data_IF_645162726460
#
_entry.id   IF_645162726460
#
_cell.length_a   1.000
_cell.length_b   1.000
_cell.length_c   1.000
_cell.angle_alpha   90.00
_cell.angle_beta   90.00
_cell.angle_gamma   90.00
#
_symmetry.space_group_name_H-M   'P 1'
#
loop_
_entity.id
_entity.type
_entity.pdbx_description
1 polymer ?
#
# COMPACT_ATOMS: atom_id res chain seq x y z
N UNK A 1 5.14 -2.08 16.56
CA UNK A 1 5.57 -0.53 16.50
C UNK A 1 6.65 0.36 16.12
N UNK A 2 7.48 -0.48 15.33
CA UNK A 2 9.09 0.07 14.88
C UNK A 2 8.97 0.70 13.76
N UNK A 3 8.40 -0.11 12.42
CA UNK A 3 8.18 0.02 11.16
C UNK A 3 7.66 1.25 10.76
N UNK A 4 6.07 1.00 11.39
CA UNK A 4 5.10 2.36 10.84
C UNK A 4 5.27 3.56 11.34
N UNK A 5 5.81 3.60 12.58
CA UNK A 5 5.69 4.83 12.95
C UNK A 5 7.72 5.58 12.31
N UNK A 6 8.32 4.74 11.80
CA UNK A 6 9.70 4.95 11.50
C UNK A 6 9.17 5.60 9.98
N UNK A 7 8.24 5.00 9.58
CA UNK A 7 7.94 5.77 7.90
C UNK A 7 6.81 5.95 8.14
N UNK A 8 6.10 6.71 9.46
CA UNK A 8 5.30 7.84 9.38
C UNK A 8 6.11 8.88 10.09
N UNK A 9 7.38 8.64 10.75
CA UNK A 9 8.06 9.72 11.21
C UNK A 9 8.89 10.28 10.12
N UNK A 10 9.54 9.74 9.16
CA UNK A 10 10.01 9.95 7.92
C UNK A 10 9.38 10.60 6.74
N UNK A 11 7.90 10.55 6.70
CA UNK A 11 7.58 11.19 5.75
C UNK A 11 6.68 11.97 5.96
N UNK A 12 6.33 12.34 7.98
CA UNK A 12 6.11 14.09 8.32
C UNK A 12 7.67 14.84 8.50
N UNK A 13 8.30 14.48 8.38
CA UNK A 13 9.83 14.88 8.14
C UNK A 13 10.16 15.66 7.23
N UNK A 14 9.82 14.56 5.46
CA UNK A 14 9.91 14.82 4.10
C UNK A 14 9.06 16.29 3.63
N UNK A 15 7.71 16.18 4.42
CA UNK A 15 6.59 17.24 3.72
C UNK A 15 6.93 18.51 5.15
N UNK A 16 7.47 18.78 5.79
CA UNK A 16 7.99 19.47 6.36
C UNK A 16 9.43 20.64 5.85
N UNK A 17 9.78 19.89 4.46
CA UNK A 17 11.24 20.24 4.34
C UNK A 17 10.75 20.36 3.35
N UNK A 18 9.73 20.41 2.40
CA UNK A 18 9.22 20.94 1.18
C UNK A 18 8.61 22.24 1.31
N UNK A 19 8.82 23.38 1.11
CA UNK A 19 8.47 24.99 1.03
C UNK A 19 7.10 24.98 0.16
N UNK A 20 6.34 24.69 0.81
CA UNK A 20 4.91 24.83 0.33
C UNK A 20 4.43 26.23 0.67
N UNK A 21 4.66 27.28 -0.31
CA UNK A 21 3.99 28.80 0.35
C UNK A 21 2.27 28.46 0.53
N UNK A 22 2.42 29.00 2.20
CA UNK A 22 0.62 29.41 2.64
C UNK A 22 0.01 30.05 1.76
N UNK A 23 -0.90 29.63 1.08
CA UNK A 23 -1.79 30.65 0.46
C UNK A 23 -2.92 30.78 1.39
N UNK A 24 -3.16 31.72 1.21
CA UNK A 24 -4.45 31.84 2.38
C UNK A 24 -5.55 31.70 1.65
N UNK A 25 -6.26 30.49 2.72
CA UNK A 25 -7.79 30.25 2.91
C UNK A 25 -8.62 31.46 2.40
N UNK A 26 -8.99 31.85 1.54
CA UNK A 26 -10.46 32.40 1.44
C UNK A 26 -11.46 31.64 1.85
N UNK A 27 -12.74 31.62 2.55
CA UNK A 27 -13.65 30.79 3.34
C UNK A 27 -14.71 30.78 2.13
N UNK A 28 -14.90 29.69 1.46
CA UNK A 28 -16.28 29.42 1.00
C UNK A 28 -17.17 28.35 1.33
N UNK A 29 -18.10 28.80 2.20
CA UNK A 29 -18.59 27.29 2.28
C UNK A 29 -19.55 27.22 1.13
N UNK A 30 -19.70 25.91 1.17
CA UNK A 30 -20.20 24.90 0.25
C UNK A 30 -21.80 24.29 1.26
N UNK A 31 -21.69 25.27 1.92
CA UNK A 31 -23.18 24.15 2.20
C UNK A 31 -24.64 24.87 1.56
N UNK A 32 -25.26 23.97 0.81
CA UNK A 32 -26.21 24.04 0.33
C UNK A 32 -26.40 24.40 -0.93
N UNK A 33 -25.00 24.15 -1.57
CA UNK A 33 -24.94 24.15 -3.28
C UNK A 33 -25.48 23.33 -3.75
N UNK A 34 -26.49 23.20 -4.61
CA UNK A 34 -26.89 22.22 -5.49
C UNK A 34 -25.77 21.69 -6.54
N UNK A 35 -25.84 20.33 -7.21
CA UNK A 35 -25.01 19.55 -8.36
C UNK A 35 -24.51 20.98 -9.23
N UNK A 36 -25.19 21.50 -9.72
CA UNK A 36 -24.71 22.46 -11.18
C UNK A 36 -23.86 23.54 -10.65
N UNK A 37 -24.23 24.00 -9.28
CA UNK A 37 -23.46 25.27 -8.40
C UNK A 37 -21.67 24.85 -8.62
N UNK A 38 -21.71 23.47 -8.16
CA UNK A 38 -20.59 22.84 -7.55
C UNK A 38 -20.21 22.81 -8.50
N UNK A 39 -20.24 22.23 -10.01
CA UNK A 39 -19.92 21.81 -10.81
C UNK A 39 -19.37 23.26 -11.84
N UNK A 40 -20.03 24.27 -11.65
CA UNK A 40 -19.83 25.74 -12.24
C UNK A 40 -18.67 26.44 -11.12
N UNK A 41 -18.55 26.25 -9.90
CA UNK A 41 -17.50 27.08 -9.00
C UNK A 41 -16.00 25.86 -9.53
N UNK A 42 -16.31 24.78 -9.55
CA UNK A 42 -15.14 23.68 -10.01
C UNK A 42 -14.36 24.40 -11.84
N UNK A 43 -15.55 24.75 -12.21
CA UNK A 43 -15.02 24.94 -13.55
C UNK A 43 -14.27 26.50 -13.89
N UNK A 44 -14.92 27.12 -12.80
CA UNK A 44 -14.41 28.52 -12.37
C UNK A 44 -13.09 28.62 -11.76
N UNK A 45 -12.46 27.93 -10.92
CA UNK A 45 -11.47 27.41 -10.45
C UNK A 45 -9.97 27.13 -11.18
N UNK A 46 -11.08 26.16 -12.27
CA UNK A 46 -9.99 25.59 -13.46
C UNK A 46 -9.33 26.65 -14.38
N UNK A 47 -10.81 27.62 -14.70
CA UNK A 47 -10.48 28.90 -15.77
C UNK A 47 -9.08 29.81 -14.58
N UNK A 48 -9.52 30.26 -13.44
CA UNK A 48 -8.85 30.88 -12.96
C UNK A 48 -7.59 30.67 -12.68
N UNK A 49 -6.99 29.04 -12.72
CA UNK A 49 -5.97 28.58 -12.39
C UNK A 49 -5.09 28.49 -13.91
N UNK A 50 -5.75 28.63 -15.06
CA UNK A 50 -5.72 28.39 -16.20
C UNK A 50 -4.98 29.95 -16.75
N UNK A 51 -5.09 31.03 -16.11
CA UNK A 51 -4.93 32.33 -16.41
C UNK A 51 -3.69 33.37 -15.37
N UNK A 52 -3.67 31.95 -14.46
CA UNK A 52 -2.88 32.44 -12.99
C UNK A 52 -1.12 31.59 -14.00
N UNK A 53 -1.30 30.44 -14.59
CA UNK A 53 -0.25 29.95 -15.41
C UNK A 53 0.69 30.32 -16.36
N UNK A 54 -0.81 31.28 -17.18
CA UNK A 54 -0.19 32.28 -18.31
C UNK A 54 0.21 33.73 -18.02
N UNK A 55 0.43 33.88 -16.90
CA UNK A 55 1.01 35.22 -16.16
C UNK A 55 2.60 34.99 -15.57
N UNK A 56 2.51 33.77 -15.91
CA UNK A 56 4.46 33.28 -15.82
C UNK A 56 5.07 33.29 -16.65
N UNK A 57 4.90 33.59 -17.97
CA UNK A 57 5.59 33.21 -19.31
C UNK A 57 5.90 34.70 -20.13
N UNK A 58 5.83 35.95 -19.35
CA UNK A 58 5.77 36.89 -20.36
C UNK A 58 6.96 37.30 -19.61
N UNK A 59 8.30 37.04 -19.60
CA UNK A 59 9.67 37.54 -19.69
C UNK A 59 10.28 37.68 -21.38
N UNK A 60 10.75 39.16 -21.21
CA UNK A 60 11.12 39.10 -22.82
C UNK A 60 11.99 38.07 -23.89
N UNK A 61 11.68 37.96 -24.70
CA UNK A 61 12.72 38.34 -25.76
C UNK A 61 12.27 38.35 -27.59
N UNK A 62 12.67 39.03 -28.02
CA UNK A 62 12.35 39.95 -29.50
C UNK A 62 13.87 39.10 -29.93
N UNK A 63 12.49 38.36 -30.89
CA UNK A 63 12.54 38.09 -32.46
C UNK A 63 13.83 37.93 -33.46
N UNK A 64 13.50 37.10 -34.43
CA UNK A 64 12.25 37.58 -35.85
C UNK A 64 12.54 35.78 -36.25
N UNK A 65 11.77 35.78 -37.07
CA UNK A 65 11.05 34.89 -38.48
C UNK A 65 11.45 33.77 -38.60
N UNK A 66 10.29 33.43 -39.39
CA UNK A 66 9.91 32.22 -40.81
C UNK A 66 10.05 30.97 -40.71
N UNK A 67 9.01 30.32 -41.00
CA UNK A 67 8.07 29.64 -41.74
C UNK A 67 7.00 28.66 -41.68
N UNK A 68 6.02 29.05 -43.17
CA UNK A 68 4.71 28.59 -42.38
C UNK A 68 4.61 27.39 -43.16
N UNK A 69 3.48 26.42 -42.39
CA UNK A 69 3.12 25.37 -43.19
C UNK A 69 2.15 24.84 -42.36
N UNK A 70 0.60 24.96 -43.01
CA UNK A 70 -0.56 24.68 -43.10
C UNK A 70 -0.90 22.82 -42.53
N UNK A 71 -1.68 22.56 -41.96
CA UNK A 71 -3.08 21.33 -42.24
C UNK A 71 -4.03 21.70 -41.32
N UNK A 72 -5.31 22.38 -42.09
CA UNK A 72 -6.33 22.12 -40.97
C UNK A 72 -7.39 20.89 -42.09
N UNK A 73 -8.42 20.34 -41.02
CA UNK A 73 -9.21 20.04 -41.48
C UNK A 73 -9.38 18.64 -40.65
N UNK A 74 -9.76 17.98 -39.74
CA UNK A 74 -10.24 16.75 -39.02
C UNK A 74 -11.15 16.66 -37.92
N UNK A 75 -11.78 17.71 -37.59
CA UNK A 75 -12.49 18.00 -35.71
C UNK A 75 -14.07 17.30 -36.37
N UNK A 76 -14.37 17.64 -37.42
CA UNK A 76 -16.19 16.90 -37.81
C UNK A 76 -16.32 15.65 -37.62
N UNK A 77 -16.12 14.49 -37.87
CA UNK A 77 -16.60 13.33 -38.28
C UNK A 77 -16.35 12.27 -37.09
N UNK A 78 -16.26 13.24 -35.49
CA UNK A 78 -16.23 12.42 -34.58
C UNK A 78 -17.72 12.53 -33.61
N UNK A 79 -18.26 13.51 -33.67
CA UNK A 79 -19.60 14.22 -33.62
C UNK A 79 -20.80 13.36 -33.96
N UNK A 80 -20.43 12.82 -34.95
CA UNK A 80 -21.84 12.70 -35.69
C UNK A 80 -22.38 10.83 -35.44
N UNK A 81 -20.99 9.92 -35.22
CA UNK A 81 -20.92 8.92 -35.09
C UNK A 81 -21.79 8.34 -33.55
N UNK A 82 -21.75 9.40 -32.34
CA UNK A 82 -22.29 9.46 -30.95
C UNK A 82 -23.77 8.89 -31.19
N UNK A 83 -24.40 9.70 -32.26
CA UNK A 83 -25.65 10.34 -32.01
C UNK A 83 -26.22 8.67 -32.62
N UNK A 84 -26.02 7.98 -33.53
CA UNK A 84 -26.49 6.76 -33.96
C UNK A 84 -26.66 5.23 -33.24
N UNK A 85 -26.11 4.98 -32.46
CA UNK A 85 -25.61 4.17 -31.49
C UNK A 85 -26.56 4.35 -30.67
N UNK A 86 -27.63 5.55 -29.82
CA UNK A 86 -28.33 5.61 -28.91
C UNK A 86 -29.66 5.44 -28.88
N UNK A 87 -30.23 4.62 -29.80
CA UNK A 87 -31.57 4.64 -30.64
C UNK A 87 -32.02 3.25 -30.85
N UNK A 88 -30.84 2.03 -30.60
CA UNK A 88 -31.19 0.46 -30.21
C UNK A 88 -30.60 -0.34 -29.53
N UNK A 89 -30.86 0.12 -28.42
CA UNK A 89 -31.34 -1.00 -27.25
C UNK A 89 -31.64 -1.00 -26.21
N UNK A 90 -33.26 -1.16 -25.85
CA UNK A 90 -34.28 -1.29 -24.79
C UNK A 90 -33.63 -2.88 -24.07
N UNK A 91 -32.81 -2.97 -23.44
CA UNK A 91 -32.86 -3.80 -22.44
C UNK A 91 -32.12 -3.66 -21.87
N UNK A 92 -32.55 -3.25 -20.16
CA UNK A 92 -32.06 -3.08 -19.01
C UNK A 92 -31.14 -4.54 -18.24
N UNK A 93 -29.90 -4.52 -18.73
CA UNK A 93 -28.76 -5.91 -17.87
C UNK A 93 -27.60 -5.62 -18.74
N UNK A 94 -26.73 -5.42 -18.14
CA UNK A 94 -25.11 -5.47 -18.68
C UNK A 94 -24.64 -3.68 -18.92
N UNK A 95 -25.01 -2.74 -18.08
CA UNK A 95 -24.11 -1.50 -18.50
C UNK A 95 -23.12 -1.95 -17.11
N UNK A 96 -22.26 -2.64 -16.57
CA UNK A 96 -21.42 -2.44 -15.48
C UNK A 96 -20.20 -3.57 -16.37
N UNK A 97 -20.41 -4.23 -17.37
CA UNK A 97 -19.55 -5.24 -18.08
C UNK A 97 -19.06 -4.30 -19.26
N UNK A 98 -20.27 -3.66 -20.21
CA UNK A 98 -19.46 -2.87 -20.78
C UNK A 98 -18.45 -1.23 -20.60
N UNK A 99 -18.78 -0.85 -19.60
CA UNK A 99 -17.22 -0.20 -18.85
C UNK A 99 -16.35 -0.75 -18.35
N UNK A 100 -16.35 -1.95 -18.21
CA UNK A 100 -14.75 -2.89 -18.20
C UNK A 100 -14.00 -2.80 -19.27
N UNK A 101 -14.74 -3.10 -20.31
CA UNK A 101 -13.26 -3.17 -21.91
C UNK A 101 -13.08 -2.06 -22.47
N UNK A 102 -14.02 -0.85 -22.34
CA UNK A 102 -13.99 0.69 -22.77
C UNK A 102 -12.35 1.46 -22.43
N UNK A 103 -11.87 0.98 -20.99
CA UNK A 103 -10.75 1.57 -20.86
C UNK A 103 -9.32 1.01 -21.09
N UNK A 104 -9.60 0.33 -22.35
CA UNK A 104 -7.65 -0.38 -23.09
C UNK A 104 -7.33 0.51 -24.53
N UNK A 105 -8.22 1.32 -24.62
CA UNK A 105 -7.48 1.90 -26.06
C UNK A 105 -7.61 3.59 -25.72
N UNK A 106 -6.69 3.87 -25.55
CA UNK A 106 -5.58 5.20 -26.16
C UNK A 106 -4.75 5.63 -25.25
N UNK A 107 -3.76 5.99 -24.96
CA UNK A 107 -2.93 6.10 -26.06
C UNK A 107 -1.43 5.54 -26.12
N UNK A 108 -1.05 5.05 -27.21
CA UNK A 108 -0.12 4.67 -27.64
C UNK A 108 0.53 6.00 -28.81
N UNK A 109 1.35 6.83 -28.73
CA UNK A 109 2.43 7.22 -30.09
C UNK A 109 2.62 8.66 -29.32
N UNK A 110 4.18 8.49 -28.74
CA UNK A 110 4.85 9.84 -29.28
C UNK A 110 6.53 9.06 -28.61
N UNK A 111 7.18 9.07 -29.89
CA UNK A 111 8.80 8.53 -29.93
C UNK A 111 9.72 9.74 -29.48
N UNK A 112 10.21 9.10 -27.78
CA UNK A 112 11.36 10.59 -27.12
C UNK A 112 11.20 10.32 -25.93
N UNK A 113 11.86 9.07 -25.87
CA UNK A 113 12.04 8.53 -24.10
C UNK A 113 12.53 9.73 -23.16
N UNK A 114 12.09 10.19 -22.72
CA UNK A 114 12.82 11.09 -20.74
C UNK A 114 12.48 10.05 -19.96
N UNK A 115 13.28 9.98 -19.08
CA UNK A 115 13.17 9.50 -18.02
C UNK A 115 11.80 9.63 -17.31
N UNK A 116 11.22 10.56 -17.47
CA UNK A 116 10.04 11.07 -16.60
C UNK A 116 8.57 10.76 -17.33
N UNK A 117 8.84 9.20 -18.94
CA UNK A 117 7.95 8.70 -19.63
C UNK A 117 7.98 7.48 -19.09
N UNK A 118 9.04 6.57 -18.94
CA UNK A 118 9.32 5.35 -18.03
C UNK A 118 8.62 5.67 -16.41
N UNK A 119 8.64 6.60 -15.78
CA UNK A 119 7.66 6.69 -14.52
C UNK A 119 6.18 6.70 -14.90
N UNK A 120 6.15 7.11 -15.91
CA UNK A 120 4.53 7.52 -16.04
C UNK A 120 4.41 5.95 -16.67
N UNK A 121 5.00 5.02 -17.09
CA UNK A 121 4.50 3.88 -17.67
C UNK A 121 4.78 2.54 -16.35
N UNK A 122 5.50 2.92 -15.64
CA UNK A 122 5.54 2.50 -13.97
C UNK A 122 4.32 2.83 -13.48
N UNK A 123 3.99 3.92 -13.39
CA UNK A 123 2.83 4.66 -12.44
C UNK A 123 1.10 3.90 -13.32
N UNK A 124 1.40 3.78 -14.59
CA UNK A 124 0.40 2.77 -15.49
C UNK A 124 -0.17 2.08 -14.82
N UNK A 125 1.20 0.79 -14.35
CA UNK A 125 1.19 -0.37 -14.02
C UNK A 125 0.20 -0.52 -12.69
N UNK A 126 0.45 0.39 -11.90
CA UNK A 126 0.15 0.25 -10.87
C UNK A 126 -1.75 0.20 -10.56
N UNK A 127 -1.83 1.11 -11.94
CA UNK A 127 -3.71 1.31 -11.92
C UNK A 127 -4.00 0.43 -12.95
N UNK A 128 -3.07 -0.89 -13.20
CA UNK A 128 -3.41 -1.80 -13.87
C UNK A 128 -3.34 -3.26 -12.90
N UNK A 129 -2.79 -3.00 -11.89
CA UNK A 129 -3.04 -4.27 -10.66
C UNK A 129 -4.24 -4.35 -10.22
N UNK A 130 -4.44 -6.07 -10.68
CA UNK A 130 -5.64 -6.68 -10.04
C UNK A 130 -5.18 -7.84 -9.10
N UNK A 131 -5.09 -7.23 -7.52
CA UNK A 131 -4.80 -8.32 -6.49
C UNK A 131 -5.74 -9.11 -5.81
N UNK A 132 -7.27 -9.05 -6.51
CA UNK A 132 -8.36 -9.55 -6.00
C UNK A 132 -8.60 -8.61 -5.30
N UNK A 133 -10.39 -8.57 -4.71
CA UNK A 133 -10.58 -8.11 -3.06
C UNK A 133 -10.36 -8.82 -2.21
N UNK A 134 -9.79 -8.09 -1.16
CA UNK A 134 -9.55 -8.88 0.07
C UNK A 134 -10.49 -9.29 0.44
N UNK A 135 -11.23 -10.03 1.18
CA UNK A 135 -11.93 -10.69 1.73
C UNK A 135 -12.32 -9.70 3.05
N UNK A 136 -12.95 -8.78 2.96
CA UNK A 136 -13.87 -8.08 3.70
C UNK A 136 -14.62 -7.63 3.69
N UNK A 137 -15.74 -7.28 4.02
CA UNK A 137 -17.47 -6.56 4.00
C UNK A 137 -17.42 -5.72 3.70
N UNK A 138 -16.23 -4.43 3.79
CA UNK A 138 -16.22 -3.40 3.77
C UNK A 138 -15.88 -2.78 2.44
N UNK A 139 -15.18 -3.21 1.21
CA UNK A 139 -15.05 -2.78 -0.55
C UNK A 139 -13.55 -2.29 -0.08
N UNK A 140 -12.73 -2.37 0.97
CA UNK A 140 -11.04 -1.70 0.88
C UNK A 140 -10.53 -2.58 0.75
N UNK A 141 -9.11 -2.11 0.20
CA UNK A 141 -8.03 -2.51 0.03
C UNK A 141 -6.95 -3.47 0.83
N UNK A 142 -7.43 -3.38 2.05
CA UNK A 142 -6.72 -3.37 3.41
C UNK A 142 -6.97 -4.97 3.81
N UNK A 143 -5.78 -5.96 3.80
CA UNK A 143 -6.18 -7.16 4.66
C UNK A 143 -6.86 -7.41 6.62
N UNK A 144 -6.84 -5.77 6.59
CA UNK A 144 -7.35 -5.43 8.49
C UNK A 144 -8.54 -4.76 8.67
N UNK A 145 -8.80 -4.30 9.76
CA UNK A 145 -9.85 -3.34 10.29
C UNK A 145 -9.36 -2.70 11.41
N UNK A 146 -9.56 -1.44 11.43
CA UNK A 146 -9.66 -0.90 12.76
C UNK A 146 -10.69 -1.50 13.91
N UNK A 147 -10.50 -1.95 14.87
CA UNK A 147 -11.53 -2.71 15.89
C UNK A 147 -11.41 -1.25 16.91
N UNK A 148 -12.70 -0.89 17.79
CA UNK A 148 -13.00 -0.57 18.56
C UNK A 148 -13.48 -1.31 19.55
N UNK A 149 -12.26 -1.60 20.42
CA UNK A 149 -12.46 -2.48 21.86
C UNK A 149 -12.86 -2.14 23.16
N UNK A 150 -13.72 -2.34 23.66
CA UNK A 150 -14.77 -1.78 24.82
C UNK A 150 -14.17 -2.57 26.17
N UNK A 151 -13.38 -2.47 26.89
CA UNK A 151 -13.39 -3.62 27.69
C UNK A 151 -12.80 -3.01 29.15
N UNK A 152 -12.37 -3.80 30.33
CA UNK A 152 -12.36 -3.33 31.69
C UNK A 152 -10.88 -3.61 31.92
N UNK A 153 -10.20 -2.31 32.97
CA UNK A 153 -9.17 -1.96 33.46
C UNK A 153 -8.85 -2.70 34.20
N UNK A 154 -7.49 -2.90 34.72
CA UNK A 154 -7.01 -3.25 36.47
C UNK A 154 -8.00 -2.38 37.39
N UNK A 155 -8.35 -1.78 37.12
CA UNK A 155 -9.35 -0.80 38.78
C UNK A 155 -10.24 -0.66 38.31
N UNK A 156 -11.11 -1.88 37.41
CA UNK A 156 -12.25 -2.53 37.54
C UNK A 156 -12.85 -1.27 36.29
N UNK A 157 -12.86 -0.61 35.60
CA UNK A 157 -13.10 1.16 34.97
C UNK A 157 -13.20 0.29 33.53
N UNK A 158 -14.73 0.40 32.82
CA UNK A 158 -14.74 0.41 31.44
C UNK A 158 -13.73 1.40 30.97
N UNK A 159 -12.64 0.89 29.77
CA UNK A 159 -11.76 1.52 28.81
C UNK A 159 -12.28 1.11 27.46
N UNK A 160 -11.77 1.66 26.76
CA UNK A 160 -11.85 2.11 24.84
C UNK A 160 -10.47 1.85 24.16
N UNK A 161 -10.26 1.01 23.51
CA UNK A 161 -9.14 1.20 22.61
C UNK A 161 -9.41 0.87 21.18
N UNK A 162 -8.92 1.79 20.40
CA UNK A 162 -8.80 1.14 19.01
C UNK A 162 -8.01 0.88 18.21
N UNK A 163 -7.58 -0.79 17.70
CA UNK A 163 -6.88 -1.19 17.38
C UNK A 163 -7.02 -1.81 15.91
N UNK A 164 -5.89 -2.21 15.16
CA UNK A 164 -6.36 -2.71 14.13
C UNK A 164 -5.88 -4.04 13.95
N UNK A 165 -6.46 -5.37 13.29
CA UNK A 165 -6.21 -6.41 12.93
C UNK A 165 -6.43 -6.85 12.05
N UNK A 166 -6.35 -8.05 11.72
CA UNK A 166 -6.88 -9.10 10.56
C UNK A 166 -8.01 -9.92 10.65
N UNK A 167 -8.50 -9.70 11.90
CA UNK A 167 -9.24 -9.90 12.77
C UNK A 167 -9.76 -9.71 14.22
N UNK A 168 -11.13 -9.96 14.69
CA UNK A 168 -11.16 -9.45 16.42
C UNK A 168 -10.30 -10.06 17.21
N UNK A 169 -9.90 -11.37 17.27
CA UNK A 169 -9.34 -12.32 18.11
C UNK A 169 -7.44 -11.17 17.95
N UNK A 170 -7.51 -10.81 16.69
CA UNK A 170 -6.08 -10.13 16.87
C UNK A 170 -5.62 -8.92 17.46
N UNK A 171 -6.89 -8.12 17.04
CA UNK A 171 -7.08 -7.09 17.93
C UNK A 171 -7.86 -7.26 19.41
N UNK A 172 -8.35 -7.84 19.76
CA UNK A 172 -8.65 -8.55 21.64
C UNK A 172 -6.74 -8.69 22.17
N UNK A 173 -6.55 -9.70 21.50
CA UNK A 173 -4.55 -10.14 21.85
C UNK A 173 -4.02 -8.82 21.95
N UNK A 174 -4.56 -8.11 21.63
CA UNK A 174 -3.32 -6.63 21.35
C UNK A 174 -3.66 -5.41 22.30
N UNK A 175 -5.46 -5.40 22.51
CA UNK A 175 -5.25 -4.36 23.91
C UNK A 175 -5.30 -5.60 25.03
N UNK A 176 -5.46 -6.71 24.90
CA UNK A 176 -4.96 -7.82 26.40
C UNK A 176 -3.69 -7.45 26.69
N UNK A 177 -2.09 -7.35 25.67
CA UNK A 177 -1.14 -7.19 25.73
C UNK A 177 -1.06 -5.81 26.77
N UNK A 178 -1.92 -4.43 26.81
CA UNK A 178 -2.25 -3.39 26.97
C UNK A 178 -3.30 -3.08 28.12
N UNK A 179 -3.20 -4.63 29.15
CA UNK A 179 -3.83 -4.24 30.35
C UNK A 179 -5.11 -4.35 30.57
N UNK A 180 -5.54 -4.79 28.82
CA UNK A 180 -7.14 -4.59 29.07
C UNK A 180 -7.71 -5.69 28.81
N UNK A 181 -9.11 -6.40 29.73
CA UNK A 181 -9.48 -7.54 29.88
C UNK A 181 -11.19 -7.89 29.96
N UNK A 182 -11.66 -8.75 29.63
CA UNK A 182 -13.12 -9.24 29.19
C UNK A 182 -13.65 -9.30 30.33
N UNK A 183 -15.05 -8.91 29.95
CA UNK A 183 -15.52 -9.39 28.74
C UNK A 183 -15.45 -7.97 28.12
N UNK A 184 -15.11 -8.09 26.37
CA UNK A 184 -15.25 -7.24 25.57
C UNK A 184 -15.96 -7.10 24.78
N UNK A 185 -16.49 -5.94 24.24
CA UNK A 185 -17.49 -5.62 23.29
C UNK A 185 -17.11 -4.82 22.36
N UNK A 186 -17.01 -5.14 21.08
CA UNK A 186 -16.23 -4.86 20.07
C UNK A 186 -17.08 -4.06 18.49
N UNK A 187 -17.02 -3.21 18.66
CA UNK A 187 -17.75 -2.32 16.83
C UNK A 187 -16.29 -2.36 15.61
N UNK A 188 -16.48 -2.03 14.87
CA UNK A 188 -15.80 -2.32 13.44
C UNK A 188 -15.92 -0.53 13.25
N UNK A 189 -14.15 0.09 13.07
CA UNK A 189 -14.65 1.46 12.79
C UNK A 189 -14.22 1.57 11.12
N UNK A 190 -15.01 2.48 10.59
CA UNK A 190 -14.24 2.61 9.04
C UNK A 190 -12.85 2.98 8.99
N UNK A 191 -11.91 2.65 8.51
CA UNK A 191 -10.57 3.26 7.54
C UNK A 191 -10.54 5.27 7.29
N UNK A 192 -9.65 5.83 7.57
CA UNK A 192 -9.94 6.93 7.48
C UNK A 192 -9.12 7.31 6.14
N UNK A 193 -10.42 7.66 5.39
CA UNK A 193 -9.91 8.18 3.65
C UNK A 193 -8.54 9.27 3.28
N UNK A 194 -7.73 9.07 2.61
CA UNK A 194 -6.72 9.60 2.26
C UNK A 194 -6.66 10.86 2.51
N UNK A 195 -5.74 11.86 2.64
CA UNK A 195 -5.79 12.81 2.93
C UNK A 195 -5.34 14.09 2.02
N UNK A 196 -5.66 14.91 1.79
CA UNK A 196 -5.58 16.04 0.95
C UNK A 196 -4.26 16.26 0.13
N UNK A 197 -3.05 15.77 1.13
CA UNK A 197 -1.97 15.89 0.76
C UNK A 197 -1.25 14.58 0.19
N UNK A 198 -1.78 13.68 0.52
CA UNK A 198 -1.61 12.13 -0.17
C UNK A 198 -2.26 12.06 -1.22
N UNK A 199 -3.67 12.65 -1.99
CA UNK A 199 -4.40 12.71 -3.14
C UNK A 199 -3.38 13.25 -4.09
N UNK A 200 -3.02 15.03 -3.64
CA UNK A 200 -2.36 15.89 -4.73
C UNK A 200 -1.09 15.27 -4.74
N UNK A 201 -0.73 14.35 -4.11
CA UNK A 201 0.46 13.67 -4.33
C UNK A 201 0.51 12.73 -5.50
N UNK A 202 -0.53 11.83 -5.10
CA UNK A 202 -1.17 10.58 -6.13
C UNK A 202 -1.33 11.27 -7.57
N UNK A 203 -1.85 12.79 -7.71
CA UNK A 203 -2.26 13.31 -8.77
C UNK A 203 -1.45 13.70 -9.21
N UNK A 204 -0.43 14.15 -9.06
CA UNK A 204 1.26 14.82 -9.12
C UNK A 204 1.39 14.03 -10.30
N UNK A 205 1.48 12.23 -9.59
CA UNK A 205 2.50 11.27 -10.44
C UNK A 205 1.73 10.51 -11.33
N UNK A 206 0.06 11.35 -11.49
CA UNK A 206 -0.68 10.01 -12.42
C UNK A 206 -0.99 9.03 -11.97
N UNK A 207 -1.26 8.93 -10.80
CA UNK A 207 -1.48 7.72 -10.16
C UNK A 207 -3.74 8.21 -10.27
N UNK A 208 -4.42 7.15 -10.81
CA UNK A 208 -5.65 7.47 -10.63
C UNK A 208 -6.25 6.67 -9.52
N UNK A 209 -7.00 7.53 -8.53
CA UNK A 209 -7.12 7.07 -7.22
C UNK A 209 -8.75 6.18 -7.27
N UNK A 210 -8.87 4.33 -7.19
CA UNK A 210 -9.89 4.28 -7.25
C UNK A 210 -11.35 4.30 -5.65
N UNK A 211 -12.43 4.24 -5.92
CA UNK A 211 -13.19 4.70 -5.41
C UNK A 211 -12.67 3.49 -4.10
N UNK A 212 -13.12 4.13 -2.58
CA UNK A 212 -12.96 3.36 -1.41
C UNK A 212 -11.32 2.82 -1.13
N UNK A 213 -10.47 4.09 -1.98
CA UNK A 213 -8.83 4.04 -1.44
C UNK A 213 -8.85 4.81 0.07
N UNK A 214 -8.23 4.08 0.79
CA UNK A 214 -7.84 4.46 1.93
C UNK A 214 -6.45 5.18 2.50
N UNK A 215 -6.81 6.19 3.55
CA UNK A 215 -5.39 6.49 4.04
C UNK A 215 -4.27 5.89 3.62
N UNK A 216 -4.03 4.33 4.22
CA UNK A 216 -3.08 3.38 4.52
C UNK A 216 -2.84 3.25 3.11
N UNK A 217 -3.61 2.46 2.57
CA UNK A 217 -3.48 2.25 0.87
C UNK A 217 -2.65 3.56 0.15
N UNK A 218 -2.99 4.73 0.18
CA UNK A 218 -2.42 5.72 -0.67
C UNK A 218 -1.08 6.01 0.13
N UNK A 219 -0.60 5.38 1.45
CA UNK A 219 0.49 5.24 1.44
C UNK A 219 1.64 4.29 1.12
N UNK A 220 0.79 3.15 1.15
CA UNK A 220 1.66 2.61 0.21
C UNK A 220 2.29 2.52 -1.19
N UNK A 221 0.84 3.23 -1.77
CA UNK A 221 1.49 3.57 -3.47
C UNK A 221 2.45 4.78 -3.58
N UNK A 222 2.06 5.76 -2.35
CA UNK A 222 3.02 6.79 -2.31
C UNK A 222 4.41 6.45 -1.86
N UNK A 223 4.69 5.23 -1.40
CA UNK A 223 5.88 4.65 -0.80
C UNK A 223 6.58 4.59 -1.88
N UNK A 224 5.73 3.54 -2.75
CA UNK A 224 6.39 3.11 -3.94
C UNK A 224 6.35 4.03 -4.80
N UNK A 225 5.82 4.80 -4.97
CA UNK A 225 6.40 6.07 -6.10
C UNK A 225 7.52 6.70 -5.98
N UNK A 226 7.65 7.13 -4.34
CA UNK A 226 9.12 7.73 -3.90
C UNK A 226 10.28 6.64 -3.94
N UNK A 227 10.42 5.47 -3.15
CA UNK A 227 10.92 4.85 -3.79
C UNK A 227 11.38 3.74 -5.04
N UNK A 228 10.77 3.98 -6.06
CA UNK A 228 10.65 3.47 -7.08
C UNK A 228 10.90 1.85 -6.89
N UNK A 229 9.87 1.49 -5.98
CA UNK A 229 9.44 -0.03 -6.27
C UNK A 229 8.23 -0.51 -6.58
N UNK A 230 8.53 -0.89 -7.68
CA UNK A 230 7.27 -1.22 -8.24
C UNK A 230 7.15 -2.81 -8.15
N UNK A 231 8.29 -3.67 -7.42
CA UNK A 231 8.06 -5.17 -7.40
C UNK A 231 6.71 -5.54 -6.60
N UNK A 232 5.93 -6.57 -7.30
CA UNK A 232 4.98 -6.90 -6.79
C UNK A 232 4.91 -8.38 -6.11
N UNK A 233 4.55 -8.20 -5.15
CA UNK A 233 4.12 -9.32 -4.16
C UNK A 233 4.07 -10.38 -4.99
N UNK A 234 4.94 -11.92 -4.75
CA UNK A 234 4.37 -13.08 -5.52
C UNK A 234 3.66 -13.83 -4.47
N UNK A 235 2.82 -14.23 -4.99
CA UNK A 235 1.60 -15.13 -4.15
C UNK A 235 2.30 -15.76 -3.01
N UNK A 236 3.18 -16.50 -2.67
CA UNK A 236 3.40 -17.44 -1.90
C UNK A 236 4.08 -16.58 -0.66
N UNK A 237 4.34 -14.79 -0.70
CA UNK A 237 4.54 -14.32 0.07
C UNK A 237 2.96 -13.19 1.00
N UNK A 238 2.15 -13.11 -0.02
CA UNK A 238 0.79 -12.66 0.39
C UNK A 238 0.73 -13.99 1.03
N UNK A 239 0.10 -15.18 0.78
CA UNK A 239 -0.16 -16.38 1.45
C UNK A 239 0.69 -16.37 2.88
N UNK A 240 2.20 -16.03 2.98
CA UNK A 240 2.82 -16.10 3.93
C UNK A 240 2.21 -15.49 5.04
N UNK A 241 2.24 -14.08 4.58
CA UNK A 241 1.70 -12.91 5.33
C UNK A 241 0.31 -13.22 5.73
N UNK A 242 -0.64 -13.66 5.20
CA UNK A 242 -1.91 -14.01 5.60
C UNK A 242 -1.80 -14.84 6.46
N UNK A 243 -1.34 -16.52 6.64
CA UNK A 243 -0.85 -16.89 7.36
C UNK A 243 -0.79 -16.82 8.75
N UNK A 244 0.73 -15.93 8.99
CA UNK A 244 1.13 -15.38 10.22
C UNK A 244 0.56 -13.85 10.16
N UNK A 245 -0.90 -13.44 9.97
CA UNK A 245 -1.83 -12.61 9.89
C UNK A 245 -1.50 -11.28 9.84
N UNK A 246 -0.40 -11.00 9.22
CA UNK A 246 0.40 -9.96 8.82
C UNK A 246 -0.48 -8.40 8.38
N UNK A 247 -0.38 -7.61 8.56
CA UNK A 247 -1.61 -6.81 7.99
C UNK A 247 -0.62 -5.90 7.12
N UNK A 248 -1.52 -5.95 5.93
CA UNK A 248 -0.48 -4.92 4.49
C UNK A 248 -2.13 -4.30 3.55
N UNK A 249 -1.22 -3.38 2.70
CA UNK A 249 -2.11 -3.48 1.69
C UNK A 249 -1.76 -4.37 0.78
N UNK A 250 -3.05 -4.31 -0.20
CA UNK A 250 -2.91 -4.97 -1.78
C UNK A 250 -2.18 -4.48 -2.98
N UNK A 251 -1.69 -3.13 -2.33
CA UNK A 251 -0.76 -2.28 -3.24
C UNK A 251 0.50 -1.88 -2.24
N UNK A 252 1.02 -2.57 -1.63
CA UNK A 252 2.26 -3.30 -0.68
C UNK A 252 3.42 -3.90 -1.98
N UNK A 253 4.54 -3.04 -1.88
CA UNK A 253 5.65 -3.22 -2.82
C UNK A 253 5.84 -5.13 -2.76
N UNK A 254 6.72 -6.22 -3.28
CA UNK A 254 7.57 -6.81 -2.91
C UNK A 254 8.42 -7.18 -1.73
N UNK A 255 9.13 -5.72 -1.41
CA UNK A 255 10.09 -5.44 -0.42
C UNK A 255 9.11 -5.10 0.58
N UNK A 256 8.20 -3.94 0.77
CA UNK A 256 7.42 -3.71 1.70
C UNK A 256 6.81 -4.99 2.55
N UNK A 257 6.20 -5.73 1.78
CA UNK A 257 5.34 -7.12 2.31
C UNK A 257 5.98 -7.69 3.03
N UNK A 258 7.41 -8.32 2.27
CA UNK A 258 8.73 -8.94 2.88
C UNK A 258 9.18 -8.47 4.46
N UNK A 259 9.42 -7.13 4.14
CA UNK A 259 9.60 -6.39 5.87
C UNK A 259 8.78 -6.40 6.68
N UNK A 260 7.33 -6.56 6.21
CA UNK A 260 6.40 -6.36 7.18
C UNK A 260 6.29 -8.07 7.74
N UNK A 261 6.48 -9.11 7.36
CA UNK A 261 6.47 -10.30 7.18
C UNK A 261 7.73 -10.36 8.67
N UNK A 262 8.23 -10.32 8.52
CA UNK A 262 9.75 -10.03 9.07
C UNK A 262 9.35 -9.27 10.38
N UNK A 263 9.07 -8.16 10.13
CA UNK A 263 9.61 -6.99 11.45
C UNK A 263 8.07 -7.31 12.22
N UNK A 264 6.72 -7.45 11.82
CA UNK A 264 5.75 -7.62 12.74
C UNK A 264 4.92 -8.75 12.56
N UNK A 265 5.84 -10.05 12.27
CA UNK A 265 5.93 -11.06 13.07
C UNK A 265 6.12 -10.96 14.42
N UNK A 266 5.29 -11.64 15.26
CA UNK A 266 5.98 -11.81 16.57
C UNK A 266 7.37 -12.93 16.87
N UNK A 267 7.96 -12.81 18.10
CA UNK A 267 8.96 -13.65 18.29
C UNK A 267 9.30 -15.10 17.90
N UNK A 268 7.79 -15.75 17.93
CA UNK A 268 7.80 -16.98 18.15
C UNK A 268 8.17 -17.13 16.55
N UNK A 269 7.33 -16.69 15.71
CA UNK A 269 6.86 -16.62 14.29
C UNK A 269 8.19 -16.07 13.72
N UNK A 270 8.83 -15.36 14.05
CA UNK A 270 10.10 -14.56 13.60
C UNK A 270 11.02 -15.84 13.72
N UNK A 271 11.27 -16.16 14.46
CA UNK A 271 12.37 -17.47 15.16
C UNK A 271 11.79 -19.21 14.00
N UNK A 272 10.89 -19.19 13.79
CA UNK A 272 10.52 -20.39 13.12
C UNK A 272 10.65 -19.68 11.48
N UNK A 273 10.66 -18.50 11.02
CA UNK A 273 10.73 -18.15 9.70
C UNK A 273 12.41 -17.61 9.62
N UNK A 274 13.40 -17.69 10.91
CA UNK A 274 14.65 -17.47 10.58
C UNK A 274 15.35 -19.13 11.07
N UNK A 275 14.95 -20.02 11.20
CA UNK A 275 15.43 -21.44 11.45
C UNK A 275 15.05 -22.02 9.84
N UNK A 276 14.01 -21.67 9.10
CA UNK A 276 13.58 -21.75 7.96
C UNK A 276 14.01 -20.69 7.02
N UNK A 277 14.70 -20.10 7.08
CA UNK A 277 15.95 -18.97 6.26
C UNK A 277 16.98 -19.78 6.14
N UNK A 278 17.63 -20.27 7.18
CA UNK A 278 18.67 -21.00 7.73
C UNK A 278 18.57 -22.18 6.72
N UNK A 279 17.76 -22.95 6.92
CA UNK A 279 17.67 -24.45 6.25
C UNK A 279 17.26 -24.11 4.48
N UNK A 280 16.34 -22.93 3.98
CA UNK A 280 16.55 -22.78 2.81
C UNK A 280 17.82 -22.33 2.02
N UNK A 281 18.65 -21.22 3.16
CA UNK A 281 20.20 -21.31 2.31
C UNK A 281 20.75 -21.97 2.48
N UNK A 282 20.90 -23.14 3.84
CA UNK A 282 22.00 -24.56 3.36
C UNK A 282 21.68 -25.05 2.64
N UNK A 283 20.53 -25.08 1.86
CA UNK A 283 20.08 -26.60 0.55
C UNK A 283 20.11 -25.37 -0.49
N UNK A 284 20.85 -24.01 -0.81
CA UNK A 284 20.66 -22.98 -1.79
C UNK A 284 19.21 -23.17 -2.37
N UNK A 285 18.18 -23.05 -1.49
CA UNK A 285 16.98 -22.97 -1.96
C UNK A 285 16.82 -21.28 -1.79
N UNK A 286 15.43 -21.12 -2.71
CA UNK A 286 15.00 -19.50 -2.70
C UNK A 286 14.04 -19.68 -1.07
N UNK A 287 14.04 -18.34 -0.11
CA UNK A 287 12.96 -18.17 0.34
C UNK A 287 11.82 -18.28 -0.10
N UNK A 288 10.68 -18.86 0.31
CA UNK A 288 9.56 -19.46 -0.20
C UNK A 288 8.66 -19.01 1.30
N UNK A 289 7.22 -19.47 1.33
CA UNK A 289 6.11 -19.55 1.95
C UNK A 289 6.63 -21.23 2.72
N UNK A 290 7.22 -20.73 4.44
CA UNK A 290 7.87 -21.67 5.20
C UNK A 290 6.54 -22.84 5.38
N UNK A 291 5.15 -22.61 5.21
CA UNK A 291 3.96 -23.56 5.77
C UNK A 291 4.02 -24.14 4.95
N UNK A 292 4.52 -24.32 3.58
CA UNK A 292 4.65 -25.33 2.71
C UNK A 292 6.01 -26.40 2.59
N UNK A 293 6.29 -26.35 3.68
CA UNK A 293 7.67 -27.08 4.30
C UNK A 293 7.28 -28.16 4.92
N UNK A 294 7.44 -29.49 4.94
CA UNK A 294 6.79 -30.72 5.79
C UNK A 294 7.84 -30.61 6.87
N UNK A 295 8.59 -29.64 7.10
CA UNK A 295 9.40 -29.77 8.72
C UNK A 295 8.88 -28.47 9.25
N UNK A 296 7.44 -27.78 8.59
CA UNK A 296 7.23 -26.92 10.00
C UNK A 296 6.86 -26.81 11.45
N UNK A 297 6.55 -28.19 11.84
CA UNK A 297 6.78 -28.83 13.08
C UNK A 297 8.15 -28.35 13.63
N UNK A 298 9.18 -28.51 13.01
CA UNK A 298 10.45 -28.78 13.72
C UNK A 298 10.98 -27.04 13.62
N UNK A 299 10.35 -26.12 12.72
CA UNK A 299 10.36 -24.98 12.80
C UNK A 299 9.96 -24.41 13.79
N UNK A 300 8.78 -25.07 14.72
CA UNK A 300 8.15 -24.37 15.64
C UNK A 300 8.15 -25.25 17.02
N UNK A 301 9.17 -25.90 16.65
CA UNK A 301 10.15 -26.32 18.41
C UNK A 301 11.16 -25.60 18.42
N UNK A 302 11.76 -25.32 17.08
CA UNK A 302 13.00 -24.42 17.60
C UNK A 302 12.42 -23.47 18.28
N UNK A 303 11.11 -22.74 17.52
CA UNK A 303 11.41 -21.12 17.70
C UNK A 303 10.95 -21.46 19.47
N UNK A 304 10.17 -22.49 19.78
CA UNK A 304 9.56 -22.49 21.51
C UNK A 304 10.82 -22.62 22.32
N UNK A 305 11.84 -23.44 22.06
CA UNK A 305 13.75 -23.39 22.36
C UNK A 305 14.00 -21.77 22.30
N UNK A 306 14.04 -21.24 21.05
CA UNK A 306 14.49 -19.60 21.45
C UNK A 306 14.05 -18.67 22.39
N UNK A 307 12.44 -18.74 22.73
CA UNK A 307 11.75 -18.27 23.39
C UNK A 307 12.32 -18.41 24.89
N UNK A 308 12.37 -19.61 25.05
CA UNK A 308 13.08 -20.00 26.19
C UNK A 308 14.50 -19.31 26.89
N UNK A 309 14.84 -19.06 25.56
CA UNK A 309 16.35 -18.52 25.70
C UNK A 309 16.81 -16.82 25.50
N UNK A 310 17.11 -16.36 26.68
CA UNK A 310 17.16 -14.43 26.57
C UNK A 310 18.10 -14.41 25.58
N UNK A 311 19.40 -14.85 25.22
CA UNK A 311 20.38 -14.79 24.50
C UNK A 311 19.75 -14.78 23.15
N UNK A 312 19.21 -15.97 22.74
CA UNK A 312 18.98 -16.30 21.44
C UNK A 312 17.88 -14.74 20.60
N UNK A 313 16.87 -14.82 21.87
CA UNK A 313 16.07 -13.58 21.76
C UNK A 313 16.85 -12.50 21.29
N UNK A 314 17.96 -11.95 22.01
CA UNK A 314 18.32 -10.77 21.89
C UNK A 314 19.17 -10.99 20.12
N UNK A 315 19.75 -12.01 20.07
CA UNK A 315 20.92 -12.54 19.16
C UNK A 315 19.61 -11.79 17.46
N UNK A 316 18.25 -12.80 17.33
CA UNK A 316 17.30 -12.79 16.66
C UNK A 316 16.86 -11.33 16.40
N UNK A 317 16.57 -10.57 17.41
CA UNK A 317 15.87 -9.25 17.14
C UNK A 317 17.09 -8.46 16.89
N UNK A 318 18.09 -8.53 16.62
CA UNK A 318 19.09 -7.87 15.99
C UNK A 318 19.17 -8.42 14.20
N UNK A 319 18.40 -8.72 14.07
CA UNK A 319 18.67 -9.70 12.62
C UNK A 319 17.09 -8.54 12.09
N UNK A 320 17.89 -8.25 10.35
CA UNK A 320 16.83 -7.39 9.78
C UNK A 320 16.29 -8.26 8.41
N UNK A 321 15.97 -7.70 7.61
CA UNK A 321 15.25 -8.56 6.47
C UNK A 321 15.93 -9.58 5.82
N UNK A 322 17.70 -9.00 5.56
CA UNK A 322 18.39 -9.69 4.86
C UNK A 322 19.00 -10.54 5.06
N UNK A 323 19.03 -10.49 6.75
CA UNK A 323 19.24 -11.78 6.97
C UNK A 323 18.66 -12.98 7.74
N UNK A 324 17.61 -12.56 6.47
CA UNK A 324 16.29 -13.98 6.27
C UNK A 324 16.78 -14.15 4.84
N UNK A 325 17.10 -13.63 4.08
CA UNK A 325 17.72 -13.83 2.82
C UNK A 325 18.72 -14.54 2.62
N UNK A 326 20.19 -13.92 3.34
CA UNK A 326 21.26 -14.61 4.06
C UNK A 326 21.72 -14.62 5.51
N UNK A 327 21.12 -15.52 6.02
CA UNK A 327 21.35 -15.39 7.20
C UNK A 327 23.27 -15.71 7.62
N UNK A 328 23.20 -14.42 8.54
CA UNK A 328 24.48 -14.40 9.14
C UNK A 328 25.41 -15.48 9.51
N UNK A 329 26.21 -16.18 9.91
CA UNK A 329 26.50 -17.39 10.08
C UNK A 329 27.40 -17.43 11.38
N UNK A 330 28.18 -16.13 11.57
CA UNK A 330 28.79 -15.85 12.67
C UNK A 330 27.79 -15.86 14.35
N UNK A 331 26.66 -15.70 13.61
CA UNK A 331 25.36 -15.31 14.91
C UNK A 331 25.37 -16.28 15.68
N UNK A 332 25.33 -16.40 17.57
CA UNK A 332 24.27 -17.36 18.05
C UNK A 332 23.41 -17.83 17.66
N UNK A 333 21.90 -17.50 17.16
CA UNK A 333 20.25 -17.57 16.73
C UNK A 333 21.65 -18.54 15.17
N UNK A 334 21.95 -18.20 14.41
CA UNK A 334 22.46 -19.17 13.22
C UNK A 334 23.03 -20.39 13.66
N UNK A 335 24.15 -20.25 14.44
CA UNK A 335 24.72 -21.52 14.92
C UNK A 335 23.91 -22.62 15.93
N UNK A 336 22.87 -22.15 16.78
CA UNK A 336 21.71 -22.47 17.55
C UNK A 336 20.95 -23.18 16.37
N UNK A 337 20.66 -22.33 15.10
CA UNK A 337 19.64 -23.55 13.98
C UNK A 337 19.90 -23.97 13.09
N UNK A 338 21.69 -23.94 12.92
CA UNK A 338 22.39 -25.34 12.08
C UNK A 338 22.39 -26.31 13.08
N UNK A 339 22.73 -26.06 14.78
CA UNK A 339 23.20 -27.36 15.15
C UNK A 339 21.20 -28.40 15.50
N UNK A 340 20.41 -27.36 15.99
CA UNK A 340 19.30 -27.76 15.72
C UNK A 340 18.77 -28.80 14.50
N UNK A 341 19.22 -28.21 13.10
CA UNK A 341 18.36 -28.66 12.05
C UNK A 341 19.55 -30.31 12.13
N UNK A 342 20.51 -30.14 12.11
CA UNK A 342 21.54 -31.28 12.27
C UNK A 342 21.63 -31.94 12.85
N UNK A 343 20.79 -31.80 14.64
CA UNK A 343 20.18 -32.55 15.60
C UNK A 343 19.00 -33.54 15.10
N UNK A 344 18.37 -32.94 14.55
CA UNK A 344 16.61 -34.03 13.77
C UNK A 344 17.02 -34.56 12.45
N UNK A 345 18.33 -34.50 11.81
CA UNK A 345 18.28 -34.63 10.39
C UNK A 345 17.62 -34.09 9.48
N UNK A 346 17.61 -32.91 9.66
CA UNK A 346 17.36 -31.83 8.18
C UNK A 346 18.11 -31.56 7.50
N UNK A 347 19.68 -31.45 7.78
CA UNK A 347 20.32 -30.95 7.13
C UNK A 347 21.62 -32.63 7.61
N UNK A 348 22.06 -32.81 6.04
CA UNK A 348 23.07 -34.04 6.41
C UNK A 348 24.74 -33.21 6.93
#
# INVERSE_FOLDING_TARGET
MGLFNKLKGKIDILVEKLDIPQTESSDISTEGMDTDELLALAQKRRQNFSEKSRNFDNGEKVLPNELDTVVDGNVKNAQKKLSDVAIESKSHENIEDACFEFRVKTFRNYNGESDADECVTEISYLNDLDFGKPKGDLGCFLNYQKYKVCGIDEDGKTRIKIRIGVNEERAIKRVEKEGLHGPFEIEIIEHDPPTERQLACLERNGFICPPGLTKDDASYIIGRIIDEDFGVPSLWLVSLAQRLNIEFSIFASSKDLYESVIYASDIRDRAALYIYAVCQNYNNLPFRNMFENPNISLFYKFADAVINDPKLIRSLKKRDADDFEKPRKGTDIYKSAMAFLKDNRVLD
#
